data_IF_005013650539
#
_entry.id   IF_005013650539
#
_cell.length_a   1.000
_cell.length_b   1.000
_cell.length_c   1.000
_cell.angle_alpha   90.00
_cell.angle_beta   90.00
_cell.angle_gamma   90.00
#
_symmetry.space_group_name_H-M   'P 1'
#
loop_
_entity.id
_entity.type
_entity.pdbx_description
1 polymer ?
#
# COMPACT_ATOMS: atom_id res chain seq x y z
N UNK A 1 -28.47 25.78 -25.39
CA UNK A 1 -26.90 25.28 -24.69
C UNK A 1 -27.28 24.20 -23.84
N UNK A 2 -27.57 23.11 -24.18
CA UNK A 2 -27.74 22.02 -22.66
C UNK A 2 -26.68 20.92 -23.46
N UNK A 3 -25.95 20.53 -24.07
CA UNK A 3 -25.02 19.53 -24.34
C UNK A 3 -24.26 19.61 -22.99
N UNK A 4 -23.34 20.68 -22.97
CA UNK A 4 -22.36 20.97 -22.05
C UNK A 4 -22.53 21.01 -20.84
N UNK A 5 -24.02 20.88 -20.17
CA UNK A 5 -24.14 20.47 -18.62
C UNK A 5 -23.93 18.75 -18.72
N UNK A 6 -25.08 18.22 -19.76
CA UNK A 6 -24.60 17.25 -19.76
C UNK A 6 -23.93 16.02 -20.06
N UNK A 7 -22.55 16.78 -20.77
CA UNK A 7 -20.99 16.00 -20.63
C UNK A 7 -20.17 16.25 -19.08
N UNK A 8 -20.75 17.85 -18.58
CA UNK A 8 -20.18 17.96 -17.39
C UNK A 8 -20.21 16.99 -16.16
N UNK A 9 -22.15 16.68 -16.30
CA UNK A 9 -22.10 15.40 -15.55
C UNK A 9 -21.91 13.99 -15.24
N UNK A 10 -21.50 13.81 -16.93
CA UNK A 10 -20.91 12.30 -17.35
C UNK A 10 -19.68 12.51 -16.74
N UNK A 11 -18.72 13.63 -17.24
CA UNK A 11 -17.26 13.56 -16.26
C UNK A 11 -17.18 13.34 -14.76
N UNK A 12 -17.85 14.09 -13.82
CA UNK A 12 -18.29 13.71 -12.76
C UNK A 12 -18.88 12.37 -12.19
N UNK A 13 -19.71 11.86 -12.68
CA UNK A 13 -19.91 10.54 -12.95
C UNK A 13 -19.07 9.25 -12.97
N UNK A 14 -18.19 9.76 -14.30
CA UNK A 14 -16.69 8.40 -14.53
C UNK A 14 -15.63 9.01 -13.21
N UNK A 15 -15.74 10.23 -12.57
CA UNK A 15 -14.66 10.10 -11.73
C UNK A 15 -15.53 9.35 -10.38
N UNK A 16 -16.28 9.49 -10.10
CA UNK A 16 -17.47 9.49 -8.97
C UNK A 16 -17.40 8.01 -8.76
N UNK A 17 -17.79 7.13 -9.77
CA UNK A 17 -18.06 5.90 -10.68
C UNK A 17 -17.02 4.94 -9.47
N UNK A 18 -16.02 5.02 -10.17
CA UNK A 18 -14.78 4.11 -9.09
C UNK A 18 -14.92 4.10 -7.72
N UNK A 19 -15.00 5.57 -6.81
CA UNK A 19 -15.18 5.66 -5.60
C UNK A 19 -16.06 5.49 -5.20
N UNK A 20 -17.14 5.34 -5.38
CA UNK A 20 -18.23 4.91 -5.00
C UNK A 20 -18.04 3.18 -4.91
N UNK A 21 -17.86 2.60 -5.95
CA UNK A 21 -17.61 0.94 -5.77
C UNK A 21 -16.50 0.72 -4.95
N UNK A 22 -15.89 1.45 -4.64
CA UNK A 22 -15.01 1.46 -4.06
C UNK A 22 -14.81 1.69 -1.88
N UNK A 23 -15.44 2.34 -2.40
CA UNK A 23 -16.55 2.85 -1.16
C UNK A 23 -17.44 1.86 -0.51
N UNK A 24 -17.98 1.13 -1.13
CA UNK A 24 -18.83 0.57 -0.70
C UNK A 24 -18.30 -1.16 -0.39
N UNK A 25 -17.14 -1.24 -1.39
CA UNK A 25 -16.34 -2.75 -1.37
C UNK A 25 -15.19 -2.40 0.09
N UNK A 26 -15.04 -1.33 0.73
CA UNK A 26 -14.23 -0.63 2.05
C UNK A 26 -15.29 -0.96 3.04
N UNK A 27 -16.42 -0.55 2.94
CA UNK A 27 -17.61 -0.61 4.07
C UNK A 27 -17.87 -1.88 4.27
N UNK A 28 -17.26 -3.29 3.23
CA UNK A 28 -17.93 -4.74 3.47
C UNK A 28 -16.41 -5.21 4.11
N UNK A 29 -15.48 -4.53 4.26
CA UNK A 29 -14.05 -4.73 4.92
C UNK A 29 -14.45 -4.92 6.92
N UNK A 30 -13.85 -6.20 7.65
CA UNK A 30 -14.18 -6.05 8.76
C UNK A 30 -13.21 -6.20 9.45
N UNK A 31 -12.02 -5.85 8.97
CA UNK A 31 -10.98 -5.26 9.73
C UNK A 31 -10.39 -4.12 9.47
N UNK A 32 -10.87 -3.39 9.87
CA UNK A 32 -10.32 -1.69 9.47
C UNK A 32 -8.70 -1.13 10.48
N UNK A 33 -7.53 -1.37 10.43
CA UNK A 33 -6.73 -0.76 11.14
C UNK A 33 -5.87 0.26 11.00
N UNK A 34 -5.34 1.00 11.81
CA UNK A 34 -4.15 2.15 11.30
C UNK A 34 -3.03 1.93 10.10
N UNK A 35 -3.00 0.46 9.73
CA UNK A 35 -2.26 0.09 9.07
C UNK A 35 -2.29 -0.30 7.96
N UNK A 36 -3.68 -0.29 7.48
CA UNK A 36 -4.64 -0.53 6.40
C UNK A 36 -4.88 1.02 5.25
N UNK A 37 -4.24 2.32 6.14
CA UNK A 37 -4.93 3.36 5.60
C UNK A 37 -3.73 3.63 5.00
N UNK A 38 -2.42 3.74 4.78
CA UNK A 38 -1.48 3.37 3.87
C UNK A 38 -1.45 3.00 2.35
N UNK A 39 -1.85 1.98 2.82
CA UNK A 39 -2.67 0.93 1.11
C UNK A 39 -3.70 1.62 0.51
N UNK A 40 -4.50 1.74 1.12
CA UNK A 40 -5.91 2.30 1.00
C UNK A 40 -5.68 3.67 0.08
N UNK A 41 -5.23 5.15 0.55
CA UNK A 41 -4.19 5.67 0.27
C UNK A 41 -4.03 5.74 -0.89
N UNK A 42 -2.45 4.64 -1.25
CA UNK A 42 -2.20 4.54 -2.30
C UNK A 42 -3.11 4.36 -3.65
N UNK A 43 -3.68 3.57 -3.01
CA UNK A 43 -4.75 2.78 -4.01
C UNK A 43 -5.20 3.95 -4.91
N UNK A 44 -6.14 4.38 -3.88
CA UNK A 44 -7.24 5.33 -4.09
C UNK A 44 -6.49 6.28 -5.26
N UNK A 45 -5.25 7.19 -4.89
CA UNK A 45 -4.28 8.10 -5.48
C UNK A 45 -3.38 7.25 -6.78
N UNK A 46 -3.12 6.39 -7.12
CA UNK A 46 -2.84 5.49 -7.97
C UNK A 46 -3.03 4.70 -8.69
N UNK A 47 -4.87 4.50 -8.54
CA UNK A 47 -4.85 3.42 -9.40
C UNK A 47 -6.61 3.61 -9.57
N UNK A 48 -7.18 4.37 -8.42
CA UNK A 48 -8.44 4.98 -9.13
C UNK A 48 -8.95 6.58 -9.57
N UNK A 49 -7.86 7.16 -8.73
CA UNK A 49 -7.62 8.24 -9.42
C UNK A 49 -6.28 8.57 -10.66
N UNK A 50 -5.86 8.06 -11.03
CA UNK A 50 -5.16 7.65 -11.43
C UNK A 50 -5.14 8.55 -12.72
N UNK A 51 -4.26 9.58 -13.41
CA UNK A 51 -3.95 10.82 -14.19
C UNK A 51 -4.20 9.87 -15.74
N UNK A 52 -5.08 10.22 -16.39
CA UNK A 52 -5.69 10.01 -17.94
C UNK A 52 -5.14 11.23 -19.11
N UNK A 53 -4.18 10.70 -20.43
CA UNK A 53 -4.37 11.33 -21.42
C UNK A 53 -5.50 11.83 -22.01
N UNK A 54 -6.14 11.05 -21.96
CA UNK A 54 -8.12 11.04 -22.31
C UNK A 54 -8.95 11.83 -21.69
N UNK A 55 -8.22 11.87 -20.35
CA UNK A 55 -8.91 13.09 -18.87
C UNK A 55 -9.67 14.06 -19.95
N UNK A 56 -11.03 14.48 -19.49
CA UNK A 56 -11.13 16.14 -20.07
C UNK A 56 -10.82 16.71 -18.42
N UNK A 57 -10.54 18.17 -19.24
CA UNK A 57 -9.92 19.12 -18.38
C UNK A 57 -10.71 19.21 -16.71
N UNK A 58 -12.00 18.67 -16.56
CA UNK A 58 -13.16 18.16 -15.68
C UNK A 58 -12.89 17.71 -14.94
N UNK A 59 -12.54 16.86 -15.37
CA UNK A 59 -11.92 15.10 -14.85
C UNK A 59 -10.44 15.21 -13.94
N UNK A 60 -9.75 15.84 -14.50
CA UNK A 60 -8.07 16.02 -14.22
C UNK A 60 -8.84 17.21 -12.77
N UNK A 61 -9.39 17.92 -13.14
CA UNK A 61 -9.42 19.10 -11.87
C UNK A 61 -9.93 18.61 -10.73
N UNK A 62 -10.94 17.46 -11.09
CA UNK A 62 -11.82 16.60 -9.97
C UNK A 62 -10.88 15.70 -9.60
N UNK A 63 -10.49 14.77 -10.32
CA UNK A 63 -9.22 13.95 -9.80
C UNK A 63 -8.15 14.62 -8.82
N UNK A 64 -7.57 15.85 -9.37
CA UNK A 64 -6.56 16.79 -8.56
C UNK A 64 -6.94 17.36 -7.25
N UNK A 65 -8.36 17.80 -6.84
CA UNK A 65 -8.69 18.65 -6.37
C UNK A 65 -9.07 17.22 -4.84
N UNK A 66 -9.45 15.92 -5.44
CA UNK A 66 -9.55 15.04 -4.41
C UNK A 66 -8.20 14.45 -3.81
N UNK A 67 -7.02 14.50 -4.84
CA UNK A 67 -6.03 13.77 -4.07
C UNK A 67 -5.44 15.27 -3.18
N UNK A 68 -5.52 16.25 -3.41
CA UNK A 68 -5.37 17.51 -3.02
C UNK A 68 -5.82 17.39 -1.35
N UNK A 69 -7.23 16.92 -1.39
CA UNK A 69 -7.93 17.10 0.05
C UNK A 69 -7.11 15.43 0.39
N UNK A 70 -6.91 14.28 0.32
CA UNK A 70 -6.76 13.46 0.37
C UNK A 70 -5.03 13.65 1.11
N UNK A 71 -3.87 14.19 0.44
CA UNK A 71 -2.92 14.21 1.01
C UNK A 71 -2.31 15.43 2.01
N UNK A 72 -4.01 16.14 2.37
CA UNK A 72 -3.87 17.30 3.73
C UNK A 72 -4.86 16.81 4.35
N UNK A 73 -5.21 15.33 4.68
CA UNK A 73 -5.91 14.82 5.57
C UNK A 73 -5.25 14.33 7.44
N UNK A 74 -4.04 14.70 7.02
CA UNK A 74 -2.84 13.82 8.19
C UNK A 74 -1.63 14.96 8.18
N UNK A 75 -1.50 15.26 9.34
CA UNK A 75 -0.10 15.82 9.71
C UNK A 75 0.71 14.99 9.21
N UNK A 76 2.40 15.87 9.32
CA UNK A 76 3.32 14.96 9.35
C UNK A 76 3.36 13.69 10.46
N UNK A 77 2.93 14.32 11.70
CA UNK A 77 3.27 12.93 12.70
C UNK A 77 2.27 12.13 12.15
N UNK A 78 1.13 11.77 11.75
CA UNK A 78 0.22 11.38 11.59
C UNK A 78 0.59 10.14 10.94
N UNK A 79 0.97 11.04 9.51
CA UNK A 79 1.64 9.97 8.53
C UNK A 79 2.81 9.51 8.80
N UNK A 80 3.81 9.56 9.66
CA UNK A 80 4.94 8.69 10.26
C UNK A 80 3.78 8.07 10.96
N UNK A 81 3.17 7.69 11.62
CA UNK A 81 2.85 6.68 12.74
C UNK A 81 1.82 5.69 11.60
N UNK A 82 1.50 6.13 10.89
CA UNK A 82 0.77 5.29 9.62
C UNK A 82 1.53 4.37 9.01
N UNK A 83 2.75 5.09 8.29
CA UNK A 83 4.07 4.55 8.03
C UNK A 83 4.62 3.47 8.45
N UNK A 84 4.52 4.22 10.18
CA UNK A 84 5.11 3.00 10.72
C UNK A 84 3.97 1.59 11.27
N UNK A 85 3.10 1.84 11.43
CA UNK A 85 2.03 1.19 11.28
C UNK A 85 1.78 -0.14 10.38
N UNK A 86 1.74 0.42 9.12
CA UNK A 86 1.64 -0.34 8.10
C UNK A 86 3.26 -1.40 7.64
N UNK A 87 4.21 -0.81 8.13
CA UNK A 87 5.63 -1.11 7.92
C UNK A 87 5.56 -2.57 8.87
N UNK A 88 5.16 -2.21 9.92
CA UNK A 88 5.08 -3.18 11.23
C UNK A 88 3.95 -4.66 10.80
N UNK A 89 2.90 -4.13 10.01
CA UNK A 89 1.77 -5.24 9.88
C UNK A 89 2.14 -6.13 8.84
N UNK A 90 2.45 -7.09 9.16
CA UNK A 90 2.85 -8.64 8.06
C UNK A 90 1.97 -8.56 7.19
N UNK A 91 0.68 -7.94 7.14
CA UNK A 91 -0.25 -8.54 5.46
C UNK A 91 0.77 -7.09 4.74
N UNK A 92 1.44 -6.35 5.28
CA UNK A 92 1.73 -5.09 4.12
C UNK A 92 3.34 -4.95 3.84
N UNK A 93 3.87 -5.26 5.17
CA UNK A 93 5.30 -5.02 5.52
C UNK A 93 6.31 -3.94 4.52
N UNK A 94 6.82 -4.15 4.03
CA UNK A 94 8.14 -3.10 3.35
C UNK A 94 7.11 -2.37 2.05
N UNK A 95 6.12 -3.12 1.88
CA UNK A 95 5.21 -3.16 0.07
C UNK A 95 4.99 -1.49 -0.04
N UNK A 96 4.57 -0.66 0.81
CA UNK A 96 3.93 0.29 0.94
C UNK A 96 4.92 1.25 1.50
N UNK A 97 6.18 1.51 1.61
CA UNK A 97 6.99 2.26 2.94
C UNK A 97 7.33 2.76 1.52
N UNK A 98 7.62 4.14 1.14
CA UNK A 98 8.48 4.92 0.38
C UNK A 98 9.80 4.61 0.51
N UNK A 99 10.41 4.56 1.96
CA UNK A 99 11.44 4.16 2.58
C UNK A 99 11.95 3.47 3.53
N UNK A 100 12.09 2.24 3.19
CA UNK A 100 11.93 1.44 3.66
C UNK A 100 13.59 1.26 5.28
N UNK A 101 14.40 1.94 4.75
CA UNK A 101 15.29 2.04 5.66
C UNK A 101 15.12 2.89 6.35
N UNK A 102 14.71 4.03 6.52
CA UNK A 102 14.47 5.26 7.01
C UNK A 102 12.87 4.97 7.78
N UNK A 103 12.33 3.95 7.53
CA UNK A 103 10.95 3.62 8.37
C UNK A 103 11.51 3.06 9.85
N UNK A 104 12.50 1.59 9.03
CA UNK A 104 13.26 0.52 9.95
C UNK A 104 14.02 1.85 10.88
N UNK A 105 14.91 2.53 10.96
CA UNK A 105 15.31 3.14 11.71
C UNK A 105 14.66 3.88 12.30
N UNK A 106 13.46 4.85 12.37
CA UNK A 106 12.38 4.95 13.06
C UNK A 106 11.51 4.05 13.89
N UNK A 107 11.53 3.19 13.62
CA UNK A 107 10.93 1.90 14.30
C UNK A 107 11.80 1.68 15.54
N UNK A 108 13.48 1.31 15.10
CA UNK A 108 14.34 0.61 16.22
C UNK A 108 14.51 1.80 16.93
N UNK A 109 14.48 3.10 16.98
CA UNK A 109 14.42 4.04 17.47
C UNK A 109 13.27 4.17 18.43
N UNK A 110 12.41 3.85 18.08
CA UNK A 110 10.74 4.01 18.83
C UNK A 110 10.95 2.56 20.11
N UNK A 111 10.78 1.70 19.23
CA UNK A 111 11.66 0.41 19.80
C UNK A 111 12.64 0.46 21.35
N UNK A 112 13.42 1.06 20.98
CA UNK A 112 14.79 1.36 22.13
C UNK A 112 14.14 2.33 23.30
N UNK A 113 13.11 3.09 23.10
CA UNK A 113 12.48 3.85 24.16
C UNK A 113 11.84 2.89 25.96
N UNK A 114 11.29 2.00 24.85
CA UNK A 114 11.02 0.96 25.56
C UNK A 114 11.79 0.26 26.52
N UNK A 115 12.63 -0.38 26.14
CA UNK A 115 14.00 -1.10 27.15
C UNK A 115 14.15 0.04 28.24
N UNK A 116 14.17 -0.91 29.29
CA UNK A 116 14.44 -0.64 30.62
C UNK A 116 16.04 -0.29 30.81
N UNK A 117 16.43 0.92 31.30
CA UNK A 117 18.07 0.91 31.44
C UNK A 117 18.03 -0.81 32.46
N UNK A 118 19.05 -1.40 31.94
CA UNK A 118 19.52 -2.31 32.28
C UNK A 118 19.77 -2.16 33.58
N UNK A 119 18.66 -3.25 34.25
CA UNK A 119 18.58 -3.68 35.88
C UNK A 119 19.96 -4.45 36.27
N UNK A 120 21.03 -3.91 37.34
CA UNK A 120 22.15 -4.53 37.46
C UNK A 120 22.14 -6.31 37.39
N UNK A 121 22.81 -6.83 37.19
CA UNK A 121 22.72 -8.85 37.44
C UNK A 121 22.14 -8.88 38.71
N UNK A 122 21.03 -9.29 38.31
CA UNK A 122 20.30 -10.08 40.25
C UNK A 122 21.89 -10.68 40.90
N UNK A 123 22.49 -10.01 41.73
CA UNK A 123 23.00 -10.91 42.16
C UNK A 123 22.60 -11.72 43.95
N UNK A 124 23.23 -12.62 43.25
CA UNK A 124 22.18 -14.30 44.11
C UNK A 124 20.39 -14.45 43.76
N UNK A 125 20.42 -15.04 43.69
CA UNK A 125 18.95 -16.07 43.34
C UNK A 125 19.60 -17.70 44.25
N UNK A 126 18.42 -17.64 45.25
CA UNK A 126 18.34 -19.07 45.90
C UNK A 126 17.36 -19.68 45.41
N UNK A 127 17.74 -20.79 44.76
CA UNK A 127 17.72 -22.15 44.48
C UNK A 127 15.87 -22.67 44.33
N UNK A 128 16.10 -23.21 43.16
CA UNK A 128 14.96 -24.10 42.10
C UNK A 128 14.27 -24.64 43.13
N UNK A 129 12.79 -25.05 43.24
CA UNK A 129 11.99 -26.22 43.42
C UNK A 129 11.32 -26.84 42.60
N UNK A 130 10.96 -27.99 42.43
CA UNK A 130 11.01 -28.73 41.01
C UNK A 130 9.07 -28.54 39.99
N UNK A 131 9.47 -28.66 39.08
CA UNK A 131 8.82 -28.53 38.19
C UNK A 131 7.53 -29.67 38.19
N UNK A 132 6.23 -29.34 38.08
CA UNK A 132 5.42 -30.17 38.29
C UNK A 132 4.39 -30.03 36.62
N UNK A 133 4.51 -31.32 36.18
CA UNK A 133 3.88 -31.15 34.78
C UNK A 133 2.57 -31.50 34.50
N UNK A 134 2.23 -30.35 33.47
CA UNK A 134 0.56 -30.76 32.77
C UNK A 134 0.67 -30.10 31.52
N UNK A 135 0.13 -30.89 30.37
CA UNK A 135 0.70 -31.42 29.54
C UNK A 135 -0.03 -30.51 28.22
N UNK A 136 -0.62 -30.21 27.26
CA UNK A 136 -1.20 -29.88 25.90
C UNK A 136 -2.53 -30.27 25.76
N UNK A 137 -3.47 -29.09 25.67
CA UNK A 137 -4.80 -28.83 25.00
C UNK A 137 -4.65 -27.87 23.58
N UNK A 138 -4.26 -28.73 22.63
CA UNK A 138 -4.40 -28.04 20.89
C UNK A 138 -6.31 -27.91 20.79
N UNK A 139 -6.22 -27.05 20.22
CA UNK A 139 -7.77 -26.80 19.77
C UNK A 139 -7.70 -26.00 18.45
N UNK A 140 -7.47 -27.04 17.39
CA UNK A 140 -7.64 -26.74 16.03
C UNK A 140 -9.12 -25.96 16.24
N UNK A 141 -9.83 -24.94 15.64
CA UNK A 141 -10.75 -24.85 14.71
C UNK A 141 -10.83 -24.12 13.32
N UNK A 142 -10.99 -25.73 12.39
CA UNK A 142 -11.01 -25.43 11.35
C UNK A 142 -12.57 -24.74 11.45
N UNK A 143 -12.78 -23.51 10.11
CA UNK A 143 -13.86 -23.24 9.41
C UNK A 143 -13.83 -23.21 8.33
N UNK A 144 -14.53 -24.49 7.88
CA UNK A 144 -15.64 -24.86 6.49
C UNK A 144 -15.66 -23.39 5.45
N UNK A 145 -15.51 -23.60 4.46
CA UNK A 145 -15.59 -22.76 3.50
C UNK A 145 -17.00 -22.40 3.00
N UNK A 146 -17.06 -20.94 3.02
CA UNK A 146 -18.40 -20.24 2.87
C UNK A 146 -18.44 -19.61 1.47
N UNK A 147 -18.85 -20.65 0.22
CA UNK A 147 -18.63 -19.50 -0.80
C UNK A 147 -20.13 -18.20 -0.87
N UNK A 148 -19.31 -17.67 -0.68
CA UNK A 148 -19.46 -15.95 -1.26
C UNK A 148 -19.05 -14.95 -1.38
N UNK A 149 -20.22 -14.43 -2.58
CA UNK A 149 -19.97 -13.48 -3.53
C UNK A 149 -19.90 -11.96 -2.34
N UNK A 150 -18.73 -12.13 -1.28
CA UNK A 150 -18.41 -10.81 -0.40
C UNK A 150 -17.64 -10.64 -1.04
N UNK A 151 -17.33 -8.56 -1.00
CA UNK A 151 -17.16 -7.71 -1.46
C UNK A 151 -15.78 -7.42 -0.64
N UNK A 152 -16.10 -8.66 0.81
CA UNK A 152 -14.79 -8.49 1.52
C UNK A 152 -13.28 -9.08 1.19
N UNK A 153 -12.30 -8.42 1.73
CA UNK A 153 -10.65 -8.59 0.66
C UNK A 153 -10.59 -7.22 -0.34
N UNK A 154 -11.06 -6.68 -0.40
CA UNK A 154 -10.59 -5.43 -1.03
C UNK A 154 -8.86 -4.93 -0.78
N UNK A 155 -8.70 -5.07 0.86
CA UNK A 155 -7.43 -4.99 1.39
C UNK A 155 -6.45 -6.10 0.59
N UNK A 156 -6.64 -7.29 0.44
CA UNK A 156 -5.73 -7.97 -0.27
C UNK A 156 -5.26 -8.46 -1.17
N UNK A 157 -7.06 -7.60 -2.52
CA UNK A 157 -7.09 -6.99 -3.69
C UNK A 157 -5.23 -5.96 -3.72
N UNK A 158 -5.66 -4.91 -3.26
CA UNK A 158 -4.82 -3.84 -3.00
C UNK A 158 -3.33 -4.33 -2.64
N UNK A 159 -3.06 -4.99 -2.00
CA UNK A 159 -1.84 -5.90 -1.45
C UNK A 159 -1.02 -6.52 -2.82
N UNK A 160 -2.40 -7.34 -3.69
CA UNK A 160 -1.85 -8.17 -4.37
C UNK A 160 -1.24 -7.36 -5.40
N UNK A 161 -2.65 -6.53 -5.86
CA UNK A 161 -1.41 -5.94 -7.49
C UNK A 161 -1.06 -4.89 -7.26
N UNK A 162 -0.59 -4.15 -6.03
CA UNK A 162 0.89 -3.28 -5.77
C UNK A 162 2.22 -4.59 -5.35
N UNK A 163 2.44 -5.22 -4.85
CA UNK A 163 3.44 -6.47 -5.02
C UNK A 163 3.58 -6.51 -6.29
N UNK A 164 2.66 -7.13 -7.54
CA UNK A 164 2.73 -7.04 -9.01
C UNK A 164 3.22 -6.26 -9.58
N UNK A 165 2.85 -5.17 -9.30
CA UNK A 165 3.41 -3.78 -9.37
C UNK A 165 4.95 -3.35 -9.64
N UNK A 166 5.05 -3.79 -8.20
CA UNK A 166 6.84 -3.64 -7.86
C UNK A 166 7.67 -4.71 -8.50
N UNK A 167 7.47 -6.06 -8.89
CA UNK A 167 8.01 -6.87 -9.10
C UNK A 167 7.61 -6.59 -10.87
N UNK A 168 7.32 -5.53 -11.44
CA UNK A 168 7.49 -5.27 -12.88
C UNK A 168 8.32 -3.96 -12.98
N UNK A 169 8.84 -3.50 -12.24
CA UNK A 169 9.54 -2.38 -12.35
C UNK A 169 11.15 -2.80 -11.64
N UNK A 170 10.99 -4.10 -10.87
CA UNK A 170 12.40 -4.44 -10.27
C UNK A 170 12.96 -5.33 -11.86
N UNK A 171 11.82 -6.09 -12.95
CA UNK A 171 12.24 -6.55 -13.95
C UNK A 171 13.09 -6.00 -14.76
N UNK A 172 14.31 -6.47 -15.27
CA UNK A 172 15.00 -5.62 -16.62
C UNK A 172 13.69 -5.59 -17.47
N UNK A 173 13.72 -4.47 -18.39
CA UNK A 173 13.33 -4.78 -19.82
C UNK A 173 14.51 -5.49 -20.59
N UNK A 174 13.50 -6.81 -20.80
CA UNK A 174 14.14 -7.57 -21.86
C UNK A 174 13.06 -7.79 -23.46
N UNK A 175 13.96 -6.83 -24.42
CA UNK A 175 13.02 -6.75 -25.63
C UNK A 175 12.73 -5.41 -25.90
N UNK A 176 14.07 -5.67 -27.24
CA UNK A 176 14.51 -4.61 -28.01
C UNK A 176 13.77 -3.90 -28.80
N UNK A 177 13.66 -2.58 -29.10
CA UNK A 177 13.82 -1.65 -30.00
C UNK A 177 14.61 -0.78 -31.06
N UNK A 178 15.23 -1.67 -31.36
CA UNK A 178 17.05 -1.21 -32.33
C UNK A 178 16.33 0.08 -33.50
N UNK A 179 16.69 0.89 -32.85
CA UNK A 179 16.23 2.14 -33.63
C UNK A 179 16.94 2.38 -35.44
N UNK A 180 16.31 2.34 -36.49
CA UNK A 180 17.05 2.20 -37.90
C UNK A 180 17.45 3.91 -38.32
N UNK A 181 18.51 4.17 -37.49
CA UNK A 181 19.07 5.48 -38.04
C UNK A 181 21.02 5.11 -37.73
N UNK A 182 21.40 4.79 -37.21
CA UNK A 182 23.07 4.08 -37.47
C UNK A 182 23.52 3.40 -38.43
N UNK A 183 22.76 3.33 -39.85
CA UNK A 183 23.61 2.51 -41.22
C UNK A 183 23.90 3.77 -41.98
N UNK A 184 24.65 4.48 -41.53
CA UNK A 184 25.14 5.53 -42.94
C UNK A 184 26.57 6.35 -42.66
N UNK A 185 27.27 5.82 -41.33
CA UNK A 185 28.62 5.96 -40.63
C UNK A 185 29.69 5.32 -40.98
N UNK A 186 29.86 4.17 -42.15
CA UNK A 186 30.56 3.90 -42.10
C UNK A 186 31.35 3.12 -43.39
N UNK A 187 31.13 3.66 -44.40
CA UNK A 187 31.55 3.89 -45.75
C UNK A 187 31.84 5.11 -46.70
N UNK A 188 32.89 5.85 -45.71
CA UNK A 188 33.84 6.33 -46.19
C UNK A 188 35.10 6.59 -45.43
N UNK A 189 35.98 6.03 -45.54
CA UNK A 189 37.13 5.63 -45.33
C UNK A 189 38.12 4.34 -45.58
N UNK A 190 38.00 4.01 -46.70
CA UNK A 190 39.29 3.09 -47.70
C UNK A 190 39.84 3.33 -48.44
N UNK A 191 40.64 4.51 -48.80
CA UNK A 191 41.44 4.36 -49.48
C UNK A 191 42.59 3.33 -49.57
#
# INVERSE_FOLDING_TARGET
MPSHTISALEDISQVLGPLHKFTDALSGEKRVTISTLKPVMDHITREILKDSDEDSVLTSQIKQAIKDDLNDRYSVDQLQLIDLCCFIDPRFRATFSANVEETKRICIKEALKFIPPTAAPPEHAPREAPLEMAGPSSSERQATEANMNTHTGILKHITARRAATLHREDSPASGASQSPEQKLVTARLTD
#
